data_IF_376235126715
#
_entry.id   IF_376235126715
#
_cell.length_a   1.000
_cell.length_b   1.000
_cell.length_c   1.000
_cell.angle_alpha   90.00
_cell.angle_beta   90.00
_cell.angle_gamma   90.00
#
_symmetry.space_group_name_H-M   'P 1'
#
loop_
_entity.id
_entity.type
_entity.pdbx_description
1 polymer ?
#
# COMPACT_ATOMS: atom_id res chain seq x y z
N UNK A 1 -11.05 13.98 4.33
CA UNK A 1 -10.67 12.84 3.69
C UNK A 1 -10.24 11.75 4.48
N UNK A 2 -10.86 10.64 4.69
CA UNK A 2 -9.66 9.57 4.94
C UNK A 2 -9.69 8.30 3.79
N UNK A 3 -8.11 8.32 3.94
CA UNK A 3 -6.90 8.26 2.64
C UNK A 3 -6.14 6.88 2.88
N UNK A 4 -6.41 6.14 2.72
CA UNK A 4 -5.45 4.85 2.81
C UNK A 4 -4.36 4.92 1.79
N UNK A 5 -2.51 5.11 1.90
CA UNK A 5 -1.63 5.19 1.02
C UNK A 5 -1.06 3.49 1.37
N UNK A 6 -0.52 3.12 0.04
CA UNK A 6 0.43 1.44 -0.19
C UNK A 6 1.23 2.10 -0.43
N UNK A 7 2.24 1.90 0.37
CA UNK A 7 4.02 1.99 -0.55
C UNK A 7 4.60 0.72 -0.75
N UNK A 8 5.20 0.17 -1.69
CA UNK A 8 6.08 -0.99 -1.63
C UNK A 8 7.27 -1.15 -1.74
N UNK A 9 7.74 -2.25 -1.75
CA UNK A 9 9.11 -2.58 -1.14
C UNK A 9 10.22 -2.04 -1.98
N UNK A 10 10.09 -1.54 -3.41
CA UNK A 10 10.87 -0.97 -4.50
C UNK A 10 10.90 0.83 -4.36
N UNK A 11 9.82 0.70 -3.38
CA UNK A 11 9.72 2.06 -3.17
C UNK A 11 10.69 2.54 -1.94
N UNK A 12 10.16 1.52 -0.99
CA UNK A 12 10.93 2.16 0.22
C UNK A 12 12.84 1.76 0.18
N UNK A 13 13.05 0.89 -0.24
CA UNK A 13 14.60 0.31 -0.50
C UNK A 13 15.03 0.01 -1.58
N UNK A 14 16.32 0.42 -1.49
CA UNK A 14 17.24 0.36 -2.82
C UNK A 14 17.73 -1.07 -3.37
N UNK A 15 17.99 -1.42 -4.68
CA UNK A 15 18.55 -2.33 -4.61
C UNK A 15 19.23 -3.42 -3.74
N UNK A 16 20.29 -2.58 -2.93
CA UNK A 16 21.17 -3.14 -2.06
C UNK A 16 20.47 -3.94 -0.65
N UNK A 17 19.02 -3.62 -0.89
CA UNK A 17 18.45 -4.14 0.34
C UNK A 17 18.28 -3.02 1.35
N UNK A 18 19.07 -2.08 1.60
CA UNK A 18 18.86 -1.06 2.47
C UNK A 18 17.82 0.05 1.97
N UNK A 19 17.26 0.43 3.14
CA UNK A 19 16.32 1.95 3.16
C UNK A 19 17.02 2.55 2.22
N UNK A 20 15.65 3.41 1.37
CA UNK A 20 15.99 4.96 0.82
C UNK A 20 15.15 6.05 1.89
N UNK A 21 16.65 6.63 2.53
CA UNK A 21 16.39 6.81 3.23
C UNK A 21 15.35 8.54 2.88
N UNK A 22 16.20 9.03 1.75
CA UNK A 22 15.65 10.43 0.84
C UNK A 22 14.23 10.24 0.92
N UNK A 23 14.02 9.42 -0.07
CA UNK A 23 12.35 8.92 -0.49
C UNK A 23 11.41 8.75 0.82
N UNK A 24 11.88 7.78 1.95
CA UNK A 24 10.50 7.68 3.26
C UNK A 24 10.93 8.96 3.78
N UNK A 25 11.57 10.05 4.14
CA UNK A 25 11.48 11.05 4.67
C UNK A 25 10.55 11.92 4.18
N UNK A 26 11.00 11.93 2.20
CA UNK A 26 9.80 12.75 1.41
C UNK A 26 8.41 12.30 1.44
N UNK A 27 8.17 10.39 1.68
CA UNK A 27 6.79 10.19 1.50
C UNK A 27 6.29 10.75 3.07
N UNK A 28 7.28 10.16 4.25
CA UNK A 28 6.73 10.98 5.53
C UNK A 28 6.14 12.21 5.06
N UNK A 29 7.04 13.38 5.36
CA UNK A 29 6.55 14.63 4.86
C UNK A 29 5.53 15.07 4.76
N UNK A 30 5.10 14.11 3.37
CA UNK A 30 3.76 14.60 2.38
C UNK A 30 2.59 14.19 3.29
N UNK A 31 2.84 12.77 4.03
CA UNK A 31 1.50 12.23 4.94
C UNK A 31 1.68 13.10 5.77
N UNK A 32 2.44 13.30 6.74
CA UNK A 32 2.33 14.75 7.75
C UNK A 32 1.91 15.73 7.43
N UNK A 33 1.80 16.11 6.35
CA UNK A 33 1.47 17.63 5.66
C UNK A 33 -0.24 17.54 5.90
N UNK A 34 -0.05 16.29 4.55
CA UNK A 34 -1.94 15.90 4.58
C UNK A 34 -2.29 15.37 5.59
N UNK A 35 -2.11 14.91 6.70
CA UNK A 35 -2.73 15.27 8.16
C UNK A 35 -2.63 16.27 8.93
N UNK A 36 -1.93 16.67 8.75
CA UNK A 36 -2.56 18.69 9.26
C UNK A 36 -3.08 19.51 8.35
N UNK A 37 -3.48 18.99 7.47
CA UNK A 37 -4.51 19.54 6.55
C UNK A 37 -5.81 18.78 6.62
N UNK A 38 -5.69 18.01 7.48
CA UNK A 38 -7.01 17.82 8.13
C UNK A 38 -7.41 16.28 7.50
N UNK A 39 -6.57 15.79 7.04
CA UNK A 39 -7.09 14.32 6.67
C UNK A 39 -6.76 13.03 7.46
N UNK A 40 -7.55 11.98 7.73
CA UNK A 40 -7.30 11.17 8.13
C UNK A 40 -6.38 10.32 7.11
N UNK A 41 -4.96 10.15 7.56
CA UNK A 41 -4.43 9.22 6.54
C UNK A 41 -3.88 8.04 7.52
N UNK A 42 -3.56 6.93 6.46
CA UNK A 42 -3.57 5.04 7.04
C UNK A 42 -2.18 5.21 5.80
N UNK A 43 -1.35 4.13 6.48
CA UNK A 43 -0.13 4.04 5.86
C UNK A 43 -0.62 2.05 5.79
N UNK A 44 -0.38 1.91 5.04
CA UNK A 44 0.26 0.26 4.45
C UNK A 44 1.49 -0.13 4.02
N UNK A 45 2.48 -0.46 4.86
CA UNK A 45 3.73 -0.32 4.57
C UNK A 45 4.30 -1.87 3.88
N UNK A 46 4.95 -1.76 2.86
CA UNK A 46 5.60 -3.08 2.76
C UNK A 46 7.11 -3.13 3.10
N UNK A 47 8.00 -3.78 2.88
CA UNK A 47 9.78 -3.48 3.49
C UNK A 47 10.03 -4.60 4.10
N UNK A 48 9.47 -5.04 5.26
CA UNK A 48 10.02 -5.75 6.50
C UNK A 48 11.11 -6.43 6.03
N UNK A 49 10.64 -7.76 5.59
CA UNK A 49 11.48 -8.94 5.32
C UNK A 49 12.66 -8.00 4.77
N UNK A 50 12.53 -7.18 3.97
CA UNK A 50 13.93 -6.34 2.98
C UNK A 50 14.88 -5.52 4.10
N UNK A 51 14.38 -5.19 5.01
CA UNK A 51 14.93 -4.59 5.47
C UNK A 51 15.55 -5.07 7.07
N UNK A 52 14.85 -6.48 7.27
CA UNK A 52 15.57 -7.59 7.91
C UNK A 52 16.86 -8.20 7.74
N UNK A 53 16.64 -8.73 5.73
CA UNK A 53 17.89 -8.91 5.43
C UNK A 53 19.09 -7.95 5.53
N UNK A 54 18.31 -6.89 4.87
CA UNK A 54 19.84 -5.76 5.11
C UNK A 54 20.51 -5.28 6.65
N UNK A 55 19.85 -5.46 7.55
CA UNK A 55 19.66 -5.29 9.02
C UNK A 55 20.97 -6.89 9.62
N UNK A 56 20.24 -7.96 9.42
CA UNK A 56 20.97 -9.09 9.43
C UNK A 56 22.24 -9.28 8.73
N UNK A 57 22.71 -8.17 7.50
CA UNK A 57 23.84 -8.48 6.79
C UNK A 57 23.65 -9.52 6.01
N UNK A 58 22.86 -10.19 5.70
CA UNK A 58 22.41 -11.27 4.70
C UNK A 58 22.81 -11.24 3.37
N UNK A 59 23.96 -12.06 2.57
CA UNK A 59 24.01 -11.67 1.07
C UNK A 59 23.26 -11.79 0.40
N UNK A 60 22.20 -12.49 0.76
CA UNK A 60 20.69 -12.54 -0.61
C UNK A 60 19.55 -12.34 0.41
N UNK A 61 18.29 -12.77 -0.23
CA UNK A 61 17.01 -12.68 0.22
C UNK A 61 17.05 -13.89 0.48
N UNK A 62 16.11 -14.50 1.65
CA UNK A 62 16.18 -16.09 1.85
C UNK A 62 14.84 -16.29 1.05
N UNK A 63 15.08 -17.62 0.57
CA UNK A 63 14.30 -18.29 -0.12
C UNK A 63 13.05 -19.34 0.85
N UNK A 64 13.99 -19.80 1.78
CA UNK A 64 12.63 -20.64 2.49
C UNK A 64 12.35 -20.05 3.61
N UNK A 65 10.89 -20.15 4.17
CA UNK A 65 9.90 -19.33 4.70
C UNK A 65 10.70 -19.35 6.41
N UNK A 66 11.30 -19.90 6.61
CA UNK A 66 11.66 -19.84 8.24
C UNK A 66 12.24 -18.57 8.50
N UNK A 67 13.52 -18.16 7.34
CA UNK A 67 14.75 -17.54 7.52
C UNK A 67 13.89 -16.04 6.62
N UNK A 68 12.60 -16.16 5.78
CA UNK A 68 11.92 -14.99 5.95
C UNK A 68 11.11 -14.60 6.75
N UNK A 69 10.49 -15.61 7.39
CA UNK A 69 9.61 -15.13 8.75
C UNK A 69 10.73 -14.75 9.93
N UNK A 70 11.69 -15.08 10.11
CA UNK A 70 12.66 -14.06 10.81
C UNK A 70 13.12 -13.16 10.29
N UNK A 71 13.73 -12.48 8.84
CA UNK A 71 14.18 -11.27 8.44
C UNK A 71 12.47 -10.61 8.97
N UNK A 72 11.98 -10.92 8.42
CA UNK A 72 10.53 -10.08 8.83
C UNK A 72 10.36 -9.62 9.99
N UNK A 73 10.60 -10.38 11.16
CA UNK A 73 10.57 -10.04 12.87
C UNK A 73 11.30 -8.94 12.92
N UNK A 74 12.82 -9.19 12.69
CA UNK A 74 13.66 -7.69 12.78
C UNK A 74 13.25 -6.93 12.13
N UNK A 75 13.40 -7.06 10.56
CA UNK A 75 12.93 -5.84 9.65
C UNK A 75 11.78 -4.87 9.88
N UNK A 76 10.57 -5.64 10.57
CA UNK A 76 9.32 -5.30 10.66
C UNK A 76 9.39 -3.83 12.18
N UNK A 77 10.57 -4.34 13.09
CA UNK A 77 10.94 -3.62 13.92
C UNK A 77 11.81 -2.48 13.70
N UNK A 78 12.86 -2.59 12.95
CA UNK A 78 13.83 -1.37 12.10
C UNK A 78 12.68 -0.43 11.13
N UNK A 79 11.69 -1.15 10.88
CA UNK A 79 10.84 -0.28 9.92
C UNK A 79 9.91 0.63 10.81
N UNK A 80 9.12 -0.15 11.77
CA UNK A 80 8.64 0.87 12.81
C UNK A 80 9.20 1.85 13.63
N UNK A 81 10.58 1.33 13.69
CA UNK A 81 11.61 2.77 14.62
C UNK A 81 11.54 3.65 12.99
N UNK A 82 12.25 3.15 12.22
CA UNK A 82 12.01 4.45 11.24
C UNK A 82 10.74 5.16 11.23
N UNK A 83 10.04 4.80 10.68
CA UNK A 83 8.40 5.69 11.10
C UNK A 83 8.49 6.25 12.33
N UNK A 84 8.54 5.98 13.68
CA UNK A 84 8.32 6.58 14.36
C UNK A 84 9.28 7.23 14.36
N UNK A 85 10.73 7.42 14.27
CA UNK A 85 11.58 8.76 14.27
C UNK A 85 11.15 9.88 13.62
N UNK A 86 11.02 9.20 12.23
CA UNK A 86 10.65 10.70 11.08
C UNK A 86 9.40 10.80 11.16
N UNK A 87 8.54 10.44 11.54
CA UNK A 87 6.87 10.91 12.07
C UNK A 87 6.62 12.03 13.45
N UNK A 88 7.71 11.58 14.69
CA UNK A 88 7.81 12.01 15.23
C UNK A 88 8.56 14.00 15.21
N UNK A 89 9.57 13.63 14.07
CA UNK A 89 9.77 15.15 13.93
C UNK A 89 8.31 16.11 13.50
N UNK A 90 7.62 15.36 13.38
CA UNK A 90 6.57 16.55 12.81
C UNK A 90 5.14 16.27 13.80
N UNK A 91 5.26 16.16 15.36
CA UNK A 91 4.69 15.83 15.79
C UNK A 91 3.60 14.56 16.36
N UNK A 92 3.97 13.38 15.09
CA UNK A 92 2.76 12.66 14.60
C UNK A 92 3.13 11.35 15.43
N UNK A 93 2.37 10.36 16.32
CA UNK A 93 2.29 9.47 16.76
C UNK A 93 1.77 8.63 15.69
N UNK A 94 2.34 7.42 15.98
CA UNK A 94 2.55 6.11 14.96
C UNK A 94 1.48 4.99 15.49
N UNK A 95 0.73 4.13 14.52
CA UNK A 95 0.57 3.03 15.59
C UNK A 95 0.77 1.64 14.31
N UNK A 96 1.64 0.98 15.28
CA UNK A 96 1.56 -0.29 14.58
C UNK A 96 0.49 -1.54 14.57
N UNK A 97 -0.13 -1.95 13.41
CA UNK A 97 -1.19 -3.00 13.02
C UNK A 97 -0.85 -4.05 12.18
N UNK A 98 -0.39 -5.26 12.83
CA UNK A 98 0.35 -6.58 12.01
C UNK A 98 -1.27 -7.53 11.66
N UNK A 99 -1.66 -7.77 10.76
CA UNK A 99 -2.55 -8.32 10.14
C UNK A 99 -2.15 -9.80 9.51
N UNK A 100 -3.14 -10.99 9.33
CA UNK A 100 -3.05 -12.12 8.61
C UNK A 100 -4.43 -11.98 7.96
N UNK A 101 -4.16 -12.89 6.93
CA UNK A 101 -5.77 -13.55 6.21
C UNK A 101 -6.73 -13.87 7.54
N UNK A 102 -6.17 -14.51 8.09
CA UNK A 102 -6.81 -15.62 9.36
C UNK A 102 -8.03 -14.15 9.88
N UNK A 103 -7.18 -12.91 10.25
CA UNK A 103 -7.77 -11.94 10.85
C UNK A 103 -8.70 -11.25 9.98
N UNK A 104 -8.83 -11.67 8.78
CA UNK A 104 -9.78 -10.62 7.84
C UNK A 104 -10.78 -11.84 7.54
N UNK A 105 -10.78 -12.82 7.35
CA UNK A 105 -11.97 -13.73 7.11
C UNK A 105 -12.96 -14.22 8.52
N UNK A 106 -12.20 -13.86 9.75
CA UNK A 106 -13.25 -14.30 10.94
C UNK A 106 -13.74 -12.64 10.93
N UNK A 107 -14.92 -12.70 10.94
CA UNK A 107 -15.70 -11.65 11.52
C UNK A 107 -15.99 -10.80 12.62
N UNK A 108 -15.51 -11.17 13.42
CA UNK A 108 -15.42 -10.49 15.01
C UNK A 108 -13.89 -10.53 15.21
N UNK A 109 -12.74 -10.78 14.60
CA UNK A 109 -11.49 -10.24 14.13
C UNK A 109 -11.74 -8.87 13.65
N UNK A 110 -12.43 -8.91 12.18
CA UNK A 110 -12.30 -7.80 11.42
C UNK A 110 -13.00 -6.48 11.89
N UNK A 111 -13.92 -7.27 13.35
CA UNK A 111 -14.45 -6.15 13.98
C UNK A 111 -14.05 -5.05 14.59
N UNK A 112 -12.94 -6.21 15.46
CA UNK A 112 -12.21 -5.81 16.48
C UNK A 112 -10.78 -4.66 15.63
N UNK A 113 -10.47 -4.88 14.42
CA UNK A 113 -9.48 -3.84 13.61
C UNK A 113 -10.26 -2.96 13.47
N UNK A 114 -11.62 -3.03 12.81
CA UNK A 114 -12.45 -2.12 12.65
C UNK A 114 -12.60 -0.97 13.70
N UNK A 115 -13.00 -0.96 14.44
CA UNK A 115 -13.22 -0.48 16.20
C UNK A 115 -11.58 0.03 16.62
N UNK A 116 -10.23 -0.47 16.14
CA UNK A 116 -9.33 -0.04 16.53
C UNK A 116 -8.68 1.15 15.75
N UNK A 117 -8.91 0.46 13.94
CA UNK A 117 -8.08 1.66 13.63
C UNK A 117 -9.08 3.08 13.87
N UNK A 118 -10.37 2.94 13.76
CA UNK A 118 -11.28 3.92 14.31
C UNK A 118 -10.48 4.63 15.31
N UNK A 119 -10.60 3.76 16.74
CA UNK A 119 -10.58 4.66 17.34
C UNK A 119 -9.12 5.38 17.68
N UNK A 120 -7.67 4.83 16.80
CA UNK A 120 -6.31 5.26 16.56
C UNK A 120 -6.89 6.90 15.78
N UNK A 121 -7.03 6.71 14.82
CA UNK A 121 -7.98 7.80 13.99
C UNK A 121 -8.72 9.00 14.92
N UNK A 122 -9.64 8.86 15.96
CA UNK A 122 -10.50 9.53 16.40
C UNK A 122 -8.81 10.31 17.49
N UNK A 123 -8.19 9.50 18.02
CA UNK A 123 -6.67 9.90 18.65
C UNK A 123 -5.99 10.32 18.36
N UNK A 124 -5.62 10.69 16.97
CA UNK A 124 -5.30 11.46 16.17
C UNK A 124 -3.68 10.74 16.12
N UNK A 125 -3.35 9.22 16.18
CA UNK A 125 -2.60 8.32 15.98
C UNK A 125 -2.96 8.21 14.14
N UNK A 126 -1.35 8.03 13.52
CA UNK A 126 -1.27 7.36 12.17
C UNK A 126 -1.11 5.59 12.52
N UNK A 127 -2.32 5.25 12.14
CA UNK A 127 -2.10 3.61 11.70
C UNK A 127 -0.97 3.55 10.54
N UNK A 128 0.06 2.29 11.01
CA UNK A 128 1.01 2.26 9.87
C UNK A 128 0.52 0.10 9.94
N UNK A 129 0.28 -0.27 8.94
CA UNK A 129 -0.60 -1.65 8.58
C UNK A 129 0.32 -2.26 7.62
N UNK A 130 1.05 -3.54 7.98
CA UNK A 130 1.21 -4.98 7.26
C UNK A 130 0.91 -5.82 7.38
N UNK A 131 1.61 -6.99 6.84
CA UNK A 131 1.01 -8.20 6.71
C UNK A 131 2.02 -8.96 8.33
N UNK A 132 1.40 -9.55 9.05
CA UNK A 132 1.93 -10.04 9.84
C UNK A 132 2.88 -11.47 9.59
N UNK A 133 3.83 -10.87 8.48
CA UNK A 133 5.31 -12.00 8.21
C UNK A 133 5.73 -12.93 8.67
N UNK A 134 5.63 -12.82 10.38
CA UNK A 134 6.28 -13.70 11.27
C UNK A 134 5.58 -15.01 11.33
N UNK A 135 3.96 -14.81 11.30
CA UNK A 135 2.90 -16.37 11.43
C UNK A 135 2.30 -16.35 9.98
N UNK A 136 2.51 -15.64 9.12
CA UNK A 136 1.85 -15.83 7.87
C UNK A 136 2.54 -17.07 7.63
N UNK A 137 1.91 -18.11 6.44
CA UNK A 137 1.91 -19.13 5.91
C UNK A 137 1.49 -19.01 4.38
N UNK A 138 2.10 -19.13 3.17
CA UNK A 138 1.46 -19.08 1.97
C UNK A 138 0.45 -20.13 1.96
N UNK A 139 -0.04 -21.14 2.67
CA UNK A 139 -1.32 -21.46 2.40
C UNK A 139 -2.62 -21.15 3.18
N UNK A 140 -2.14 -19.86 3.92
CA UNK A 140 -3.37 -19.71 4.40
C UNK A 140 -3.98 -17.91 3.93
N UNK A 141 -2.60 -17.40 3.28
CA UNK A 141 -2.50 -16.15 2.65
C UNK A 141 -4.18 -15.81 1.69
N UNK A 142 -5.21 -15.18 1.98
CA UNK A 142 -6.58 -14.39 1.24
C UNK A 142 -5.83 -13.10 0.74
N UNK A 143 -5.13 -12.97 1.70
CA UNK A 143 -4.58 -11.34 1.19
C UNK A 143 -3.21 -11.86 0.02
N UNK A 144 -2.59 -12.19 0.23
CA UNK A 144 -1.55 -12.56 -1.24
C UNK A 144 -0.39 -11.46 -1.12
N UNK A 145 -0.77 -10.54 -1.34
CA UNK A 145 0.02 -9.04 -1.12
C UNK A 145 -0.33 -7.86 -0.34
N UNK A 146 0.27 -6.68 -0.16
CA UNK A 146 -0.19 -5.66 0.30
C UNK A 146 -1.00 -4.49 -0.57
N UNK A 147 -1.27 -4.66 -1.58
CA UNK A 147 -2.60 -3.70 -2.56
C UNK A 147 -3.61 -4.92 -2.44
N UNK A 148 -4.01 -6.05 -1.77
CA UNK A 148 -5.08 -6.47 -1.73
C UNK A 148 -5.52 -5.96 -0.18
N UNK A 149 -4.10 -6.25 0.61
CA UNK A 149 -4.01 -5.70 2.37
C UNK A 149 -4.49 -4.08 2.31
N UNK A 150 -4.44 -3.57 1.47
CA UNK A 150 -4.83 -1.94 1.25
C UNK A 150 -6.12 -1.69 1.57
N UNK A 151 -6.75 -2.55 -0.20
CA UNK A 151 -7.86 -2.69 -0.34
C UNK A 151 -8.95 -3.04 1.16
N UNK A 152 -8.57 -4.06 1.33
CA UNK A 152 -9.45 -4.67 2.64
C UNK A 152 -9.31 -3.69 3.67
N UNK A 153 -8.22 -2.99 4.02
CA UNK A 153 -8.30 -2.02 4.90
C UNK A 153 -8.76 -0.37 4.55
N UNK A 154 -9.27 -0.41 2.96
CA UNK A 154 -9.95 1.07 2.75
C UNK A 154 -11.22 0.27 3.00
N UNK A 155 -11.73 -0.75 2.57
CA UNK A 155 -13.49 -0.84 2.92
C UNK A 155 -13.42 -1.21 4.39
N UNK A 156 -12.52 -1.72 5.43
CA UNK A 156 -12.97 -1.88 6.78
C UNK A 156 -13.37 -0.47 7.20
N UNK A 157 -12.68 0.48 7.10
CA UNK A 157 -13.04 1.49 8.01
C UNK A 157 -13.39 2.93 6.70
N UNK A 158 -13.72 2.28 5.68
CA UNK A 158 -14.95 2.98 4.74
C UNK A 158 -14.57 4.33 4.71
N UNK A 159 -12.78 4.40 3.55
CA UNK A 159 -11.65 4.86 3.47
C UNK A 159 -12.66 5.91 2.40
N UNK A 160 -12.13 7.12 2.08
CA UNK A 160 -12.72 7.37 0.89
C UNK A 160 -11.77 7.43 -0.60
N UNK A 161 -10.52 7.43 0.19
CA UNK A 161 -9.62 7.60 -0.98
C UNK A 161 -8.61 6.32 -0.86
N UNK A 162 -8.11 5.07 -1.78
CA UNK A 162 -6.69 4.28 -1.74
C UNK A 162 -5.67 4.83 -2.65
N UNK A 163 -4.65 5.07 -2.08
CA UNK A 163 -3.81 5.43 -3.32
C UNK A 163 -2.43 4.30 -3.30
N UNK A 164 -2.39 3.61 -4.96
CA UNK A 164 -1.19 2.81 -4.45
C UNK A 164 -0.04 3.10 -5.08
N UNK A 165 1.34 3.59 -4.32
CA UNK A 165 2.14 3.97 -4.65
C UNK A 165 3.49 3.00 -5.38
N UNK A 166 3.62 3.12 -6.47
CA UNK A 166 4.02 1.89 -7.77
C UNK A 166 4.85 1.84 -8.01
N UNK A 167 5.90 1.64 -8.68
CA UNK A 167 6.93 1.43 -9.27
C UNK A 167 6.90 1.94 -11.37
N UNK A 168 5.43 2.15 -11.52
CA UNK A 168 4.89 2.21 -12.49
C UNK A 168 3.74 3.70 -12.45
N UNK A 169 3.57 4.71 -13.62
CA UNK A 169 2.56 5.70 -13.46
C UNK A 169 1.33 5.58 -13.16
N UNK A 170 0.80 4.51 -14.01
CA UNK A 170 -0.53 3.95 -13.58
C UNK A 170 -1.05 2.58 -14.60
N UNK A 171 -2.21 2.64 -14.96
CA UNK A 171 -2.69 1.91 -15.65
C UNK A 171 -2.47 2.02 -17.60
N UNK A 172 -1.34 1.14 -18.58
CA UNK A 172 -1.47 1.45 -19.59
C UNK A 172 -1.93 0.77 -20.71
N UNK A 173 -2.32 1.46 -21.97
CA UNK A 173 -3.29 0.91 -22.86
C UNK A 173 -2.60 -0.98 -23.23
N UNK A 174 -1.50 -0.47 -23.08
CA UNK A 174 -0.18 -1.97 -23.18
C UNK A 174 1.21 -1.74 -22.02
N UNK A 175 1.84 -2.76 -22.44
CA UNK A 175 3.31 -2.60 -21.23
C UNK A 175 4.27 -1.97 -21.97
N UNK A 176 4.40 -0.50 -21.43
CA UNK A 176 4.86 0.47 -21.51
C UNK A 176 6.27 0.04 -22.38
N UNK A 177 6.98 -1.18 -21.32
CA UNK A 177 8.35 -1.60 -21.37
C UNK A 177 8.53 -2.36 -22.77
N UNK A 178 7.45 -3.10 -23.11
CA UNK A 178 7.60 -3.30 -24.72
C UNK A 178 7.03 -3.16 -25.54
N UNK A 179 5.81 -1.79 -25.23
CA UNK A 179 5.14 -1.39 -26.23
C UNK A 179 5.72 0.46 -26.18
N UNK A 180 6.93 0.98 -26.75
CA UNK A 180 6.56 2.12 -27.06
C UNK A 180 5.50 3.36 -27.15
N UNK A 181 4.23 3.03 -27.67
CA UNK A 181 3.34 3.86 -28.07
C UNK A 181 2.18 3.82 -26.95
N UNK A 182 2.26 2.66 -26.17
CA UNK A 182 1.44 2.42 -24.61
C UNK A 182 1.08 3.96 -24.46
N UNK A 183 -0.22 4.05 -23.67
CA UNK A 183 -0.94 5.79 -23.59
C UNK A 183 -1.11 4.80 -22.05
N UNK A 184 -1.44 6.22 -20.70
CA UNK A 184 -1.27 6.14 -19.57
C UNK A 184 -3.38 6.09 -19.96
N UNK A 185 -3.88 5.53 -19.13
CA UNK A 185 -5.39 5.93 -18.79
C UNK A 185 -5.29 6.32 -17.62
N UNK A 186 -5.80 7.92 -17.71
CA UNK A 186 -5.77 8.77 -16.51
C UNK A 186 -7.20 8.17 -16.04
N UNK A 187 -8.38 8.02 -16.27
CA UNK A 187 -9.53 7.74 -16.19
C UNK A 187 -10.31 6.02 -16.14
N UNK A 188 -10.70 5.09 -14.95
CA UNK A 188 -11.49 3.66 -15.20
C UNK A 188 -12.33 4.06 -14.53
N UNK A 189 -13.96 4.64 -14.92
CA UNK A 189 -14.82 4.53 -14.81
C UNK A 189 -15.80 2.76 -14.32
N UNK A 190 -15.46 2.02 -15.21
CA UNK A 190 -15.54 0.52 -14.63
C UNK A 190 -14.53 -0.54 -15.09
N UNK A 191 -14.60 -1.55 -14.28
CA UNK A 191 -13.37 -2.52 -14.28
C UNK A 191 -13.74 -3.50 -15.45
N UNK A 192 -14.04 -3.34 -16.40
CA UNK A 192 -14.62 -4.24 -17.60
C UNK A 192 -13.77 -5.60 -17.60
N UNK A 193 -14.05 -6.68 -18.38
CA UNK A 193 -13.00 -7.74 -18.52
C UNK A 193 -11.95 -7.48 -19.39
N UNK A 194 -11.83 -6.56 -20.21
CA UNK A 194 -11.27 -5.78 -21.34
C UNK A 194 -10.10 -5.17 -20.25
N UNK A 195 -10.36 -3.84 -19.52
CA UNK A 195 -9.46 -3.45 -18.63
C UNK A 195 -8.88 -4.70 -17.25
N UNK A 196 -9.48 -5.45 -17.08
CA UNK A 196 -8.97 -6.82 -16.72
C UNK A 196 -7.68 -7.43 -17.54
N UNK A 197 -8.01 -7.61 -18.93
CA UNK A 197 -6.99 -8.26 -19.50
C UNK A 197 -5.96 -7.32 -20.44
N UNK A 198 -5.94 -5.84 -19.81
CA UNK A 198 -4.76 -5.37 -19.87
C UNK A 198 -3.29 -5.83 -18.77
N UNK A 199 -4.13 -6.49 -17.64
CA UNK A 199 -2.98 -6.69 -16.77
C UNK A 199 -2.18 -7.70 -17.20
N UNK A 200 -2.54 -8.82 -17.92
CA UNK A 200 -1.98 -9.76 -18.57
C UNK A 200 -0.57 -9.63 -19.14
N UNK A 201 -0.15 -8.84 -19.25
CA UNK A 201 1.13 -8.44 -20.21
C UNK A 201 2.23 -8.05 -19.40
N UNK A 202 2.09 -7.34 -18.15
CA UNK A 202 2.38 -6.89 -17.39
C UNK A 202 3.34 -7.47 -16.10
N UNK A 203 3.96 -8.31 -15.77
CA UNK A 203 4.95 -8.89 -14.19
C UNK A 203 5.93 -7.66 -14.03
N UNK A 204 6.18 -7.55 -13.21
CA UNK A 204 7.27 -6.57 -12.87
C UNK A 204 7.99 -7.62 -12.07
N UNK A 205 9.40 -7.43 -12.45
CA UNK A 205 10.51 -8.87 -11.79
C UNK A 205 11.22 -8.60 -10.26
N UNK A 206 10.91 -7.93 -9.59
CA UNK A 206 10.92 -7.45 -8.55
C UNK A 206 9.74 -6.90 -7.10
N UNK A 207 8.28 -7.36 -7.09
CA UNK A 207 7.11 -7.17 -6.54
C UNK A 207 6.20 -8.52 -6.84
N UNK A 208 5.68 -8.71 -5.37
CA UNK A 208 4.61 -10.10 -5.59
C UNK A 208 3.15 -9.41 -6.26
N UNK A 209 3.55 -8.09 -6.12
CA UNK A 209 2.17 -7.59 -6.53
C UNK A 209 2.42 -7.14 -7.77
N UNK A 210 1.65 -7.81 -9.10
CA UNK A 210 1.72 -7.63 -10.78
C UNK A 210 0.39 -6.46 -10.99
N UNK A 211 0.45 -5.84 -11.97
CA UNK A 211 -0.78 -5.17 -12.13
C UNK A 211 -2.63 -5.59 -11.96
N UNK A 212 -2.04 -7.19 -12.19
CA UNK A 212 -3.78 -8.12 -11.76
C UNK A 212 -4.01 -7.91 -10.62
N UNK A 213 -3.15 -7.89 -9.45
CA UNK A 213 -3.68 -7.68 -8.18
C UNK A 213 -3.97 -5.91 -7.90
N UNK A 214 -3.26 -4.93 -8.81
CA UNK A 214 -4.04 -4.07 -8.45
C UNK A 214 -5.28 -3.73 -8.55
N UNK A 215 -5.54 -4.16 -10.12
CA UNK A 215 -6.79 -4.14 -10.68
C UNK A 215 -7.89 -5.29 -9.50
N UNK A 216 -7.41 -6.22 -9.23
CA UNK A 216 -8.46 -6.72 -8.29
C UNK A 216 -8.55 -5.74 -6.81
N UNK A 217 -7.77 -4.81 -6.65
CA UNK A 217 -7.99 -4.26 -5.69
C UNK A 217 -8.49 -3.09 -6.25
N UNK A 218 -8.54 -2.81 -7.37
CA UNK A 218 -9.48 -1.34 -7.63
C UNK A 218 -10.88 -1.98 -7.99
N UNK A 219 -11.27 -3.25 -8.14
CA UNK A 219 -12.47 -3.15 -8.13
C UNK A 219 -12.79 -3.80 -6.70
N UNK A 220 -12.70 -4.05 -5.52
CA UNK A 220 -13.01 -4.11 -4.31
C UNK A 220 -13.03 -2.70 -3.54
N UNK A 221 -12.70 -1.62 -3.91
CA UNK A 221 -12.48 -0.56 -3.21
C UNK A 221 -13.44 0.40 -4.19
N UNK A 222 -13.40 -0.11 -5.47
CA UNK A 222 -15.22 1.02 -6.34
C UNK A 222 -16.24 0.40 -5.99
N UNK A 223 -16.19 -0.73 -5.97
CA UNK A 223 -17.64 -1.86 -5.61
C UNK A 223 -18.02 -1.33 -3.85
N UNK A 224 -16.83 -0.84 -2.82
CA UNK A 224 -17.31 -0.27 -1.29
C UNK A 224 -17.37 0.90 -1.55
N UNK A 225 -17.79 1.93 -2.64
CA UNK A 225 -17.78 2.82 -2.60
C UNK A 225 -16.79 4.34 -2.52
N UNK A 226 -15.32 3.72 -2.84
CA UNK A 226 -14.52 4.74 -2.75
C UNK A 226 -13.50 4.70 -3.89
N UNK A 227 -12.76 5.73 -4.17
CA UNK A 227 -12.12 5.70 -5.11
C UNK A 227 -10.74 5.29 -5.03
N UNK A 228 -9.87 4.52 -6.17
CA UNK A 228 -8.49 4.36 -6.12
C UNK A 228 -7.92 5.06 -7.17
N UNK A 229 -6.34 5.29 -6.65
CA UNK A 229 -5.50 5.68 -7.37
C UNK A 229 -4.01 4.93 -7.66
N UNK A 230 -3.74 4.85 -9.03
CA UNK A 230 -2.41 4.22 -9.27
C UNK A 230 -1.29 5.49 -9.88
N UNK A 231 -0.53 5.90 -8.81
CA UNK A 231 0.50 6.47 -9.22
C UNK A 231 2.06 5.98 -8.78
N UNK A 232 3.09 7.04 -9.36
CA UNK A 232 4.41 6.68 -9.38
C UNK A 232 4.80 6.91 -8.17
N UNK A 233 5.23 5.68 -7.46
CA UNK A 233 5.89 5.92 -5.95
C UNK A 233 6.72 6.84 -5.71
N UNK A 234 8.01 6.69 -6.65
CA UNK A 234 8.65 7.61 -6.99
C UNK A 234 8.38 9.30 -6.61
N UNK A 235 7.73 9.17 -6.53
CA UNK A 235 7.11 10.99 -6.58
C UNK A 235 5.95 11.08 -5.24
N UNK A 236 6.47 11.27 -4.00
CA UNK A 236 5.33 10.94 -2.65
C UNK A 236 4.13 12.47 -3.00
N UNK A 237 5.17 13.59 -3.45
CA UNK A 237 4.39 14.77 -3.68
C UNK A 237 3.00 14.91 -5.02
N UNK A 238 3.42 13.65 -5.34
CA UNK A 238 1.73 13.61 -6.42
C UNK A 238 0.14 13.21 -5.71
N UNK A 239 0.63 12.84 -3.89
CA UNK A 239 -0.15 12.52 -3.14
C UNK A 239 -1.14 13.82 -2.74
N UNK A 240 -0.52 14.76 -2.66
CA UNK A 240 -0.88 16.59 -2.87
C UNK A 240 -1.78 17.19 -3.97
N UNK A 241 -1.58 16.44 -5.07
CA UNK A 241 -2.40 16.80 -6.80
C UNK A 241 -3.86 15.29 -6.42
N UNK A 242 -2.87 14.10 -6.27
CA UNK A 242 -4.54 13.11 -5.80
C UNK A 242 -5.56 13.35 -4.73
N UNK A 243 -5.23 14.12 -3.24
CA UNK A 243 -6.02 14.33 -2.40
C UNK A 243 -7.01 15.76 -3.18
N UNK A 244 -6.44 17.02 -3.63
CA UNK A 244 -7.36 17.78 -4.22
C UNK A 244 -8.16 17.42 -5.79
N UNK A 245 -8.08 16.28 -5.86
CA UNK A 245 -8.60 15.52 -7.24
C UNK A 245 -8.19 15.76 -8.34
N UNK A 246 -6.72 16.49 -8.68
CA UNK A 246 -6.05 16.70 -9.51
C UNK A 246 -6.06 15.20 -10.45
N UNK A 247 -5.74 15.47 -11.88
CA UNK A 247 -5.76 14.05 -12.88
C UNK A 247 -4.00 13.31 -12.61
N UNK A 248 -3.77 13.00 -11.46
CA UNK A 248 -2.69 11.98 -11.86
C UNK A 248 -2.86 10.48 -11.45
N UNK A 249 -1.51 10.23 -12.43
CA UNK A 249 -1.98 8.58 -12.76
C UNK A 249 -3.28 8.10 -13.24
N UNK A 250 -3.34 6.94 -12.59
CA UNK A 250 -4.68 6.02 -13.39
C UNK A 250 -5.72 6.09 -12.01
N UNK A 251 -6.57 6.70 -11.82
CA UNK A 251 -8.09 7.08 -11.27
C UNK A 251 -8.92 6.01 -11.62
N UNK A 252 -9.23 5.13 -10.63
CA UNK A 252 -10.85 4.24 -10.63
C UNK A 252 -11.38 4.55 -9.86
N UNK A 253 -12.93 5.37 -10.78
CA UNK A 253 -13.85 5.65 -9.82
C UNK A 253 -14.83 4.82 -8.80
N UNK A 254 -15.35 5.28 -7.83
CA UNK A 254 -16.26 4.74 -6.88
C UNK A 254 -17.60 4.50 -8.07
N UNK A 255 -18.18 3.19 -7.30
CA UNK A 255 -19.04 2.67 -7.90
C UNK A 255 -20.32 3.83 -6.30
N UNK A 256 -20.18 4.78 -6.91
CA UNK A 256 -21.68 5.53 -6.37
C UNK A 256 -23.34 5.43 -6.62
N UNK A 257 -23.61 4.36 -5.67
CA UNK A 257 -25.00 3.89 -5.72
C UNK A 257 -25.80 5.75 -5.53
N UNK A 258 -26.72 5.69 -6.70
CA UNK A 258 -27.20 6.93 -7.01
C UNK A 258 -28.43 6.50 -5.68
N UNK A 259 -28.30 7.44 -4.60
CA UNK A 259 -29.19 7.70 -3.36
C UNK A 259 -30.74 8.13 -3.40
#
# INVERSE_FOLDING_TARGET
MRIVVKVGTSTLAHSTGRLNIRHTEELVKVLSDLKNAGHEVILVSSGAIGMGVGKLSLSARPTDMSSKQACAAVGQCELMYTYDRLFSAYDHTVAQILLTGVDIEHASRRENIQNTLTRLLELGALPIINENDTVATDEITSIGDNDTLAAIVTCCIKADLLVLLSDIDGLYTANPHTHPDAKLIPLVEDITPEVMALADGAGSALGTGGMSTKLRAARMVTSSGADMVIANGAHPELLYDIAEGRAVGTRFAAHRQEA
#
